data_IF_170057414369
#
_entry.id   IF_170057414369
#
_cell.length_a   1.000
_cell.length_b   1.000
_cell.length_c   1.000
_cell.angle_alpha   90.00
_cell.angle_beta   90.00
_cell.angle_gamma   90.00
#
_symmetry.space_group_name_H-M   'P 1'
#
loop_
_entity.id
_entity.type
_entity.pdbx_description
1 polymer ?
#
# COMPACT_ATOMS: atom_id res chain seq x y z
N UNK A 1 21.39 -18.48 20.67
CA UNK A 1 21.50 -19.39 19.01
C UNK A 1 20.43 -19.02 18.55
N UNK A 2 20.52 -17.99 17.27
CA UNK A 2 19.37 -17.38 16.88
C UNK A 2 19.10 -18.85 15.95
N UNK A 3 17.34 -18.72 15.51
CA UNK A 3 16.63 -19.95 15.51
C UNK A 3 16.34 -19.72 14.00
N UNK A 4 16.54 -20.16 12.50
CA UNK A 4 16.33 -19.87 11.56
C UNK A 4 14.97 -20.84 10.35
N UNK A 5 14.03 -20.77 10.05
CA UNK A 5 13.39 -21.68 9.82
C UNK A 5 13.48 -21.68 8.03
N UNK A 6 13.70 -23.05 7.89
CA UNK A 6 13.61 -23.23 6.10
C UNK A 6 12.97 -23.69 5.50
N UNK A 7 12.49 -23.24 4.51
CA UNK A 7 11.54 -23.74 3.46
C UNK A 7 11.54 -24.17 2.40
N UNK A 8 11.92 -25.63 1.48
CA UNK A 8 11.94 -25.77 0.26
C UNK A 8 11.24 -26.98 0.27
N UNK A 9 10.76 -27.44 -1.06
CA UNK A 9 10.32 -28.62 -1.01
C UNK A 9 11.81 -29.66 -1.50
N UNK A 10 12.47 -29.48 -2.07
CA UNK A 10 13.49 -30.32 -2.15
C UNK A 10 14.05 -30.94 -1.19
N UNK A 11 14.20 -32.62 -0.53
CA UNK A 11 14.86 -32.87 0.68
C UNK A 11 16.30 -32.65 0.80
N UNK A 12 16.89 -32.74 -0.76
CA UNK A 12 18.14 -32.48 -0.30
C UNK A 12 18.70 -31.39 0.39
N UNK A 13 18.08 -30.25 -0.90
CA UNK A 13 18.32 -28.64 -0.17
C UNK A 13 18.32 -28.61 0.66
N UNK A 14 16.84 -29.09 1.98
CA UNK A 14 16.80 -28.96 3.19
C UNK A 14 18.01 -28.93 4.03
N UNK A 15 18.55 -30.29 3.22
CA UNK A 15 19.37 -31.23 4.00
C UNK A 15 20.67 -30.10 3.99
N UNK A 16 21.33 -29.32 3.14
CA UNK A 16 22.58 -29.02 2.57
C UNK A 16 22.36 -27.68 3.69
N UNK A 17 20.96 -26.92 3.22
CA UNK A 17 20.97 -25.85 3.75
C UNK A 17 21.59 -26.07 5.36
N UNK A 18 20.41 -26.66 6.06
CA UNK A 18 20.43 -27.05 7.64
C UNK A 18 21.61 -27.03 8.03
N UNK A 19 22.43 -28.24 7.36
CA UNK A 19 23.85 -28.89 7.77
C UNK A 19 24.86 -27.36 7.81
N UNK A 20 24.41 -26.75 6.80
CA UNK A 20 25.29 -25.47 6.39
C UNK A 20 25.11 -23.74 8.00
N UNK A 21 23.90 -24.05 8.17
CA UNK A 21 23.34 -23.16 9.27
C UNK A 21 23.78 -23.90 10.44
N UNK A 22 23.51 -25.12 10.90
CA UNK A 22 23.84 -25.74 11.97
C UNK A 22 25.08 -25.71 12.64
N UNK A 23 26.56 -26.02 11.26
CA UNK A 23 27.53 -25.21 11.59
C UNK A 23 28.13 -24.19 11.58
N UNK A 24 27.21 -23.43 11.42
CA UNK A 24 27.01 -21.76 11.64
C UNK A 24 27.06 -20.93 12.71
N UNK A 25 26.14 -22.23 14.13
CA UNK A 25 25.68 -22.04 15.37
C UNK A 25 24.40 -21.82 15.47
N UNK A 26 23.82 -22.19 14.03
CA UNK A 26 21.77 -21.46 14.01
C UNK A 26 21.40 -23.19 14.36
N UNK A 27 19.97 -22.63 15.15
CA UNK A 27 18.84 -24.01 15.41
C UNK A 27 18.13 -23.74 14.14
N UNK A 28 17.83 -24.96 13.47
CA UNK A 28 17.00 -24.98 12.32
C UNK A 28 16.25 -25.50 12.25
N UNK A 29 14.66 -25.09 11.74
CA UNK A 29 13.47 -25.06 11.98
C UNK A 29 13.30 -25.56 10.51
N UNK A 30 12.38 -26.76 10.23
CA UNK A 30 12.56 -27.23 8.60
C UNK A 30 10.63 -27.22 7.93
N UNK A 31 10.41 -26.45 7.19
CA UNK A 31 9.31 -26.82 6.78
C UNK A 31 9.49 -27.38 5.32
N UNK A 32 8.07 -28.26 4.84
CA UNK A 32 8.16 -28.62 3.47
C UNK A 32 7.93 -28.54 1.99
N UNK A 33 6.56 -26.93 2.34
CA UNK A 33 6.34 -25.92 1.80
C UNK A 33 5.82 -24.98 2.13
N UNK A 34 5.35 -23.92 1.53
CA UNK A 34 4.51 -22.68 2.06
C UNK A 34 3.96 -22.28 2.69
N UNK A 35 3.24 -23.83 3.00
CA UNK A 35 2.15 -23.70 4.23
C UNK A 35 2.50 -24.04 5.85
N UNK A 36 3.49 -25.01 5.52
CA UNK A 36 4.17 -25.37 6.50
C UNK A 36 4.79 -24.31 6.85
N UNK A 37 5.60 -23.66 6.20
CA UNK A 37 6.48 -22.32 6.72
C UNK A 37 5.69 -21.45 7.42
N UNK A 38 4.70 -20.62 6.91
CA UNK A 38 4.01 -19.99 7.98
C UNK A 38 3.25 -20.99 9.08
N UNK A 39 2.97 -21.80 9.18
CA UNK A 39 2.53 -22.37 10.54
C UNK A 39 3.60 -22.02 11.59
N UNK A 40 5.05 -23.03 10.52
CA UNK A 40 6.45 -22.57 11.27
C UNK A 40 6.79 -21.39 11.52
N UNK A 41 6.75 -20.46 11.30
CA UNK A 41 6.79 -18.94 11.66
C UNK A 41 6.07 -18.51 12.78
N UNK A 42 4.49 -19.42 12.88
CA UNK A 42 3.69 -18.30 14.09
C UNK A 42 4.05 -19.57 15.47
N UNK A 43 4.44 -20.55 14.95
CA UNK A 43 4.56 -21.65 16.11
C UNK A 43 6.09 -21.14 16.85
N UNK A 44 6.94 -21.16 16.29
CA UNK A 44 8.32 -20.81 16.88
C UNK A 44 8.72 -19.75 16.68
N UNK A 45 8.37 -18.29 16.28
CA UNK A 45 8.66 -16.97 15.32
C UNK A 45 10.37 -16.78 15.75
N UNK A 46 11.05 -17.41 14.70
CA UNK A 46 12.13 -17.47 14.50
C UNK A 46 12.92 -15.88 14.26
N UNK A 47 14.05 -16.14 13.98
CA UNK A 47 14.81 -14.97 14.36
C UNK A 47 15.03 -14.82 12.53
N UNK A 48 14.84 -15.48 11.34
CA UNK A 48 14.89 -15.62 10.01
C UNK A 48 14.43 -16.74 9.42
N UNK A 49 13.91 -16.33 8.12
CA UNK A 49 13.09 -17.20 7.00
C UNK A 49 13.95 -17.40 6.07
N UNK A 50 14.49 -18.46 5.59
CA UNK A 50 14.54 -19.07 4.15
C UNK A 50 13.27 -19.98 3.53
N UNK A 51 12.62 -19.23 2.52
CA UNK A 51 11.93 -19.31 1.40
C UNK A 51 12.07 -19.96 0.02
N UNK A 52 11.79 -21.16 -0.30
CA UNK A 52 12.32 -21.28 -2.10
C UNK A 52 11.04 -20.61 -2.25
N UNK A 53 11.48 -20.08 -4.02
CA UNK A 53 10.42 -19.18 -4.68
C UNK A 53 9.16 -20.43 -4.90
N UNK A 54 9.60 -21.91 -5.65
CA UNK A 54 8.85 -22.31 -5.68
C UNK A 54 8.69 -23.78 -4.90
N UNK A 55 7.29 -23.58 -4.02
CA UNK A 55 7.18 -24.99 -3.52
C UNK A 55 5.72 -25.12 -3.38
N UNK A 56 5.30 -26.77 -3.27
CA UNK A 56 3.80 -26.91 -3.87
C UNK A 56 2.87 -25.88 -2.56
N UNK A 57 1.22 -26.26 -3.04
CA UNK A 57 0.64 -25.45 -1.63
C UNK A 57 0.73 -23.97 -1.67
N UNK A 58 1.92 -23.79 -1.61
CA UNK A 58 2.00 -22.09 -1.25
C UNK A 58 3.36 -21.82 -1.64
N UNK A 59 3.80 -20.50 -2.96
CA UNK A 59 5.10 -20.58 -3.43
C UNK A 59 5.67 -19.86 -1.88
N UNK A 60 6.68 -19.48 -2.45
CA UNK A 60 7.78 -18.96 -1.12
C UNK A 60 7.39 -17.18 -1.50
N UNK A 61 7.03 -16.11 -2.57
CA UNK A 61 6.24 -15.26 -2.44
C UNK A 61 5.35 -15.02 -1.84
N UNK A 62 4.42 -15.69 -1.95
CA UNK A 62 2.58 -15.32 -1.48
C UNK A 62 2.96 -15.83 0.21
N UNK A 63 4.00 -17.10 0.50
CA UNK A 63 4.11 -17.07 2.46
C UNK A 63 4.97 -15.66 2.45
N UNK A 64 6.27 -14.92 1.96
CA UNK A 64 6.93 -13.87 1.86
C UNK A 64 6.04 -12.86 2.55
N UNK A 65 4.90 -12.67 1.49
CA UNK A 65 4.11 -11.60 1.62
C UNK A 65 2.82 -11.49 3.04
N UNK A 66 2.35 -12.95 3.13
CA UNK A 66 1.26 -13.03 4.16
C UNK A 66 2.80 -12.68 5.78
N UNK A 67 3.95 -13.14 5.71
CA UNK A 67 4.45 -12.94 6.72
C UNK A 67 4.80 -11.43 7.12
N UNK A 68 5.05 -10.75 6.18
CA UNK A 68 4.96 -9.13 6.09
C UNK A 68 3.98 -8.45 6.33
N UNK A 69 2.86 -8.61 5.79
CA UNK A 69 1.58 -8.22 6.08
C UNK A 69 0.70 -8.61 7.43
N UNK A 70 1.42 -9.51 7.88
CA UNK A 70 0.89 -9.75 9.82
C UNK A 70 1.67 -9.30 10.38
N UNK A 71 1.16 -8.12 11.48
CA UNK A 71 1.86 -7.45 12.93
C UNK A 71 3.03 -8.41 13.65
N UNK A 72 2.48 -9.68 13.73
CA UNK A 72 3.08 -10.74 14.66
C UNK A 72 4.56 -11.12 13.64
N UNK A 73 4.26 -11.32 12.58
CA UNK A 73 5.72 -11.97 11.88
C UNK A 73 6.16 -10.81 10.85
N UNK A 74 5.91 -9.49 10.74
CA UNK A 74 6.26 -8.60 9.78
C UNK A 74 7.91 -7.91 10.02
N UNK A 75 8.17 -8.23 11.27
CA UNK A 75 9.59 -7.72 12.10
C UNK A 75 10.63 -8.95 11.71
N UNK A 76 9.87 -10.16 10.95
CA UNK A 76 10.89 -11.24 11.28
C UNK A 76 11.67 -10.93 9.83
N UNK A 77 13.06 -10.86 9.15
CA UNK A 77 13.45 -11.00 7.80
C UNK A 77 13.11 -12.42 7.13
N UNK A 78 12.95 -11.84 5.66
CA UNK A 78 12.81 -13.40 5.08
C UNK A 78 14.02 -12.88 4.19
N UNK A 79 14.48 -14.07 3.92
CA UNK A 79 15.33 -14.60 2.33
C UNK A 79 14.93 -15.50 1.83
N UNK A 80 14.51 -15.22 0.04
CA UNK A 80 14.11 -15.96 -0.85
C UNK A 80 15.25 -16.47 -1.69
N UNK A 81 15.08 -17.90 -1.95
CA UNK A 81 16.16 -18.98 -2.65
C UNK A 81 15.56 -19.28 -3.72
N UNK A 82 15.91 -18.69 -5.03
CA UNK A 82 15.34 -19.03 -6.42
C UNK A 82 16.85 -19.37 -7.10
N UNK A 83 16.04 -20.05 -7.71
CA UNK A 83 16.55 -20.53 -9.48
C UNK A 83 17.02 -19.61 -10.29
N UNK A 84 15.94 -18.32 -10.41
CA UNK A 84 15.47 -17.24 -11.64
C UNK A 84 16.51 -16.65 -12.18
N UNK A 85 16.70 -15.59 -12.74
CA UNK A 85 17.11 -14.49 -13.05
C UNK A 85 17.14 -13.61 -12.19
N UNK A 86 18.27 -12.51 -12.35
CA UNK A 86 18.01 -11.52 -11.15
C UNK A 86 16.97 -10.37 -11.82
N UNK A 87 17.05 -9.98 -12.39
CA UNK A 87 15.71 -9.51 -13.50
C UNK A 87 14.14 -9.66 -12.85
N UNK A 88 13.86 -10.68 -12.83
CA UNK A 88 12.29 -11.42 -12.61
C UNK A 88 12.53 -11.36 -10.99
N UNK A 89 13.84 -11.50 -10.35
CA UNK A 89 13.82 -11.69 -8.63
C UNK A 89 13.39 -9.89 -8.17
N UNK A 90 14.48 -9.06 -9.00
CA UNK A 90 14.06 -7.35 -8.94
C UNK A 90 12.84 -6.95 -8.49
N UNK A 91 11.95 -7.90 -9.65
CA UNK A 91 10.25 -7.54 -9.65
C UNK A 91 9.58 -7.57 -8.35
N UNK A 92 9.35 -8.87 -8.41
CA UNK A 92 8.87 -9.67 -7.03
C UNK A 92 9.67 -9.16 -5.70
N UNK A 93 10.78 -9.33 -5.71
CA UNK A 93 11.21 -9.00 -4.50
C UNK A 93 10.69 -7.25 -3.91
N UNK A 94 10.22 -6.50 -4.96
CA UNK A 94 10.07 -5.38 -3.97
C UNK A 94 8.28 -5.52 -3.56
N UNK A 95 7.73 -6.70 -4.33
CA UNK A 95 6.18 -6.37 -3.93
C UNK A 95 6.18 -7.63 -3.04
N UNK A 96 6.91 -8.72 -2.58
CA UNK A 96 6.77 -9.33 -1.46
C UNK A 96 7.07 -8.70 -0.23
N UNK A 97 8.17 -7.59 -0.17
CA UNK A 97 8.43 -7.27 0.84
C UNK A 97 9.51 -8.39 1.86
N UNK A 98 10.55 -8.98 0.84
CA UNK A 98 11.26 -9.75 1.51
C UNK A 98 12.38 -8.69 1.56
N UNK A 99 13.37 -9.29 2.56
CA UNK A 99 14.65 -8.45 2.93
C UNK A 99 15.82 -8.72 1.68
N UNK A 100 15.98 -10.41 1.15
CA UNK A 100 17.27 -10.53 0.67
C UNK A 100 16.83 -11.82 -0.29
N UNK A 101 17.57 -11.84 -1.54
CA UNK A 101 17.47 -12.97 -2.48
C UNK A 101 18.57 -13.33 -2.64
N UNK A 102 18.35 -14.26 -2.52
CA UNK A 102 19.85 -15.86 -2.70
C UNK A 102 19.47 -16.51 -4.50
N UNK A 103 20.12 -16.71 -5.02
CA UNK A 103 20.23 -17.79 -5.82
C UNK A 103 21.11 -19.00 -5.38
N UNK A 104 20.18 -20.20 -6.24
CA UNK A 104 20.43 -21.68 -5.47
C UNK A 104 21.63 -22.10 -5.92
N UNK A 105 22.57 -21.54 -6.54
CA UNK A 105 24.00 -21.85 -6.25
C UNK A 105 24.82 -21.09 -5.23
N UNK A 106 24.07 -20.47 -4.65
CA UNK A 106 24.96 -19.99 -3.27
C UNK A 106 26.31 -21.18 -2.95
N UNK A 107 27.26 -21.00 -2.30
CA UNK A 107 28.90 -20.65 -1.81
C UNK A 107 28.16 -21.15 -0.10
N UNK A 108 28.39 -22.09 1.18
CA UNK A 108 27.83 -22.12 2.19
C UNK A 108 28.33 -20.73 2.66
N UNK A 109 29.46 -19.98 2.82
CA UNK A 109 29.62 -18.74 2.98
C UNK A 109 28.79 -17.46 2.98
N UNK A 110 27.96 -17.92 1.70
CA UNK A 110 27.54 -16.65 1.19
C UNK A 110 25.87 -16.58 1.72
N UNK A 111 25.07 -17.75 1.93
CA UNK A 111 24.39 -18.19 3.10
C UNK A 111 24.41 -17.58 4.00
N UNK A 112 25.37 -17.87 5.05
CA UNK A 112 25.46 -17.49 6.12
C UNK A 112 25.62 -16.00 6.11
N UNK A 113 26.29 -15.58 5.69
CA UNK A 113 26.66 -13.90 5.38
C UNK A 113 25.39 -13.03 5.25
N UNK A 114 24.55 -14.34 4.28
CA UNK A 114 23.24 -13.62 3.93
C UNK A 114 22.38 -13.27 4.98
N UNK A 115 22.51 -14.57 5.68
CA UNK A 115 21.01 -14.67 6.92
C UNK A 115 21.66 -13.68 8.36
N UNK A 116 22.81 -13.42 8.75
CA UNK A 116 23.51 -12.25 9.50
C UNK A 116 23.16 -11.22 8.92
N UNK A 117 23.23 -10.61 7.65
CA UNK A 117 23.02 -9.12 7.42
C UNK A 117 21.64 -8.96 7.52
N UNK A 118 20.68 -9.77 7.08
CA UNK A 118 19.47 -9.34 7.60
C UNK A 118 19.16 -9.88 8.97
N UNK A 119 19.36 -10.72 9.89
CA UNK A 119 19.08 -10.50 11.09
C UNK A 119 19.81 -9.12 11.67
N UNK A 120 20.74 -8.66 11.48
CA UNK A 120 21.61 -7.13 11.70
C UNK A 120 21.31 -5.75 11.25
N UNK A 121 20.21 -6.19 10.14
CA UNK A 121 19.88 -4.92 9.61
C UNK A 121 18.01 -4.81 10.58
N UNK A 122 17.63 -6.15 10.66
CA UNK A 122 16.55 -6.05 11.62
C UNK A 122 16.72 -5.86 12.83
N UNK A 123 17.35 -5.87 13.30
CA UNK A 123 18.18 -5.88 14.78
C UNK A 123 18.33 -3.66 15.10
N UNK A 124 19.16 -3.41 13.82
CA UNK A 124 19.30 -1.67 13.39
C UNK A 124 17.99 -1.47 13.17
N UNK A 125 17.16 -1.56 12.64
CA UNK A 125 15.51 -1.06 12.13
C UNK A 125 15.16 -1.00 13.69
N UNK A 126 15.07 -2.19 14.30
CA UNK A 126 14.40 -2.18 15.82
C UNK A 126 14.79 -0.38 16.56
N UNK A 127 16.22 -0.01 16.45
CA UNK A 127 16.56 0.86 17.21
C UNK A 127 16.88 0.14 18.78
N UNK A 128 17.57 -0.76 19.08
CA UNK A 128 17.73 -1.17 20.54
C UNK A 128 16.24 -2.18 20.75
N UNK A 129 15.58 -2.26 20.59
CA UNK A 129 14.18 -2.79 20.97
C UNK A 129 13.86 -3.61 20.53
N UNK A 130 13.53 -5.01 21.35
CA UNK A 130 13.86 -6.25 21.27
C UNK A 130 12.63 -6.93 20.86
N UNK A 131 12.90 -7.97 19.25
CA UNK A 131 11.95 -8.34 18.51
C UNK A 131 10.79 -8.62 19.34
N UNK A 132 9.83 -8.41 18.39
CA UNK A 132 8.20 -9.04 19.27
C UNK A 132 8.39 -10.00 18.85
N UNK A 133 7.86 -11.12 19.84
CA UNK A 133 7.78 -12.18 19.94
C UNK A 133 6.46 -12.53 20.69
N UNK A 134 5.82 -12.66 20.10
CA UNK A 134 3.69 -12.68 20.27
C UNK A 134 4.05 -14.51 20.79
N UNK A 135 2.78 -14.60 21.97
CA UNK A 135 3.14 -15.86 22.19
C UNK A 135 2.82 -16.85 21.05
N UNK A 136 3.53 -18.20 21.00
CA UNK A 136 3.15 -18.94 19.98
C UNK A 136 1.82 -19.36 19.54
N UNK A 137 1.57 -18.93 18.30
CA UNK A 137 0.10 -20.07 17.84
C UNK A 137 0.13 -21.22 16.90
N UNK A 138 -0.66 -21.64 17.01
CA UNK A 138 -0.87 -23.37 15.99
C UNK A 138 -1.85 -22.75 15.38
N UNK A 139 -1.64 -22.67 13.65
CA UNK A 139 -2.17 -21.86 12.70
C UNK A 139 -2.59 -23.06 11.94
N UNK A 140 -3.57 -23.76 11.57
CA UNK A 140 -4.15 -24.36 10.59
C UNK A 140 -3.76 -24.70 9.18
N UNK A 141 -3.89 -25.56 8.52
CA UNK A 141 -4.15 -25.01 6.91
C UNK A 141 -5.25 -24.51 6.29
N UNK A 142 -6.71 -24.68 6.93
CA UNK A 142 -7.58 -23.57 6.40
C UNK A 142 -7.00 -22.26 7.00
N UNK A 143 -6.94 -21.87 7.75
CA UNK A 143 -6.49 -20.50 8.59
C UNK A 143 -5.63 -19.89 7.45
N UNK A 144 -4.50 -20.66 6.84
CA UNK A 144 -3.41 -20.08 6.00
C UNK A 144 -4.17 -19.81 4.83
N UNK A 145 -5.02 -20.85 4.41
CA UNK A 145 -5.60 -20.73 3.03
C UNK A 145 -6.70 -19.79 2.83
N UNK A 146 -7.11 -19.02 4.35
CA UNK A 146 -8.37 -18.19 4.66
C UNK A 146 -7.56 -16.83 4.69
N UNK A 147 -5.96 -16.68 4.88
CA UNK A 147 -5.13 -15.51 4.44
C UNK A 147 -4.86 -15.47 3.34
N UNK A 148 -4.25 -16.08 2.68
CA UNK A 148 -4.54 -16.53 1.28
C UNK A 148 -5.75 -16.00 0.45
N UNK A 149 -6.67 -16.23 0.89
CA UNK A 149 -8.08 -15.86 0.16
C UNK A 149 -7.74 -14.03 0.21
N UNK A 150 -7.96 -13.77 1.59
CA UNK A 150 -7.75 -12.66 1.85
C UNK A 150 -6.81 -11.47 1.22
N UNK A 151 -6.12 -12.09 1.38
CA UNK A 151 -4.67 -11.56 0.90
C UNK A 151 -5.03 -11.45 -1.23
N UNK A 152 -5.61 -12.01 -1.51
CA UNK A 152 -5.62 -12.58 -3.08
C UNK A 152 -6.87 -11.25 -3.43
N UNK A 153 -8.17 -11.24 -2.94
CA UNK A 153 -9.10 -10.38 -2.71
C UNK A 153 -8.65 -9.24 -2.81
N UNK A 154 -7.88 -8.45 -1.26
CA UNK A 154 -7.18 -7.35 -1.38
C UNK A 154 -6.73 -6.83 -3.14
N UNK A 155 -5.22 -7.78 -3.16
CA UNK A 155 -4.70 -7.43 -4.34
C UNK A 155 -5.62 -7.34 -5.40
N UNK A 156 -6.65 -7.78 -5.58
CA UNK A 156 -7.78 -8.34 -6.98
C UNK A 156 -8.11 -6.51 -6.64
N UNK A 157 -8.95 -6.21 -6.04
CA UNK A 157 -9.52 -5.04 -5.64
C UNK A 157 -8.36 -3.77 -5.51
N UNK A 158 -6.94 -4.02 -4.82
CA UNK A 158 -5.80 -3.04 -5.60
C UNK A 158 -5.57 -2.96 -7.23
N UNK A 159 -5.61 -3.93 -7.37
CA UNK A 159 -5.34 -3.72 -9.09
C UNK A 159 -6.41 -3.36 -10.36
N UNK A 160 -8.08 -3.66 -9.70
CA UNK A 160 -9.22 -2.95 -10.59
C UNK A 160 -9.01 -1.59 -10.47
N UNK A 161 -8.96 -0.98 -8.87
CA UNK A 161 -8.99 0.30 -8.83
C UNK A 161 -7.93 1.32 -8.95
N UNK A 162 -6.83 0.48 -9.42
CA UNK A 162 -5.81 1.03 -10.44
C UNK A 162 -5.78 1.31 -11.41
N UNK A 163 -6.14 0.10 -12.03
CA UNK A 163 -6.85 -0.26 -13.55
C UNK A 163 -7.54 1.02 -14.28
N UNK A 164 -8.64 1.06 -13.04
CA UNK A 164 -10.18 1.63 -13.80
C UNK A 164 -9.46 3.25 -13.34
N UNK A 165 -8.53 3.70 -12.70
CA UNK A 165 -8.31 5.28 -12.68
C UNK A 165 -7.32 5.34 -13.68
N UNK A 166 -6.35 4.36 -14.16
CA UNK A 166 -5.57 4.27 -15.34
C UNK A 166 -6.35 4.38 -16.16
N UNK A 167 -7.78 3.71 -17.20
CA UNK A 167 -8.18 3.84 -17.93
C UNK A 167 -9.07 5.36 -18.73
N UNK A 168 -9.00 6.24 -17.27
CA UNK A 168 -9.50 7.61 -17.20
C UNK A 168 -8.55 8.11 -18.71
N UNK A 169 -7.75 7.69 -18.22
CA UNK A 169 -6.18 8.67 -19.00
C UNK A 169 -6.22 8.35 -20.59
N UNK A 170 -6.89 7.19 -21.18
CA UNK A 170 -7.13 6.61 -22.54
C UNK A 170 -8.60 7.29 -22.71
N UNK A 171 -9.32 7.14 -21.86
CA UNK A 171 -10.69 7.21 -22.34
C UNK A 171 -11.16 8.92 -22.63
N UNK A 172 -10.82 9.71 -21.53
CA UNK A 172 -11.26 11.02 -21.04
C UNK A 172 -10.23 12.21 -21.69
N UNK A 173 -10.64 13.26 -22.18
CA UNK A 173 -9.67 14.22 -22.99
C UNK A 173 -9.50 15.56 -22.34
N UNK A 174 -10.68 15.47 -21.57
CA UNK A 174 -10.80 17.20 -21.04
C UNK A 174 -9.99 17.06 -19.77
N UNK A 175 -9.71 18.31 -19.03
CA UNK A 175 -9.06 18.50 -17.89
C UNK A 175 -10.25 17.88 -16.63
N UNK A 176 -11.15 19.05 -17.05
CA UNK A 176 -12.40 18.79 -15.80
C UNK A 176 -13.38 17.09 -16.11
N UNK A 177 -12.97 16.77 -16.96
CA UNK A 177 -13.95 15.73 -17.25
C UNK A 177 -12.90 14.36 -16.69
N UNK A 178 -11.96 14.58 -16.57
CA UNK A 178 -10.84 13.46 -16.11
C UNK A 178 -10.76 13.35 -14.28
N UNK A 179 -10.77 14.87 -14.29
CA UNK A 179 -11.05 14.87 -12.37
C UNK A 179 -12.48 14.52 -12.10
N UNK A 180 -13.63 14.53 -12.57
CA UNK A 180 -14.89 13.95 -12.61
C UNK A 180 -14.96 12.85 -12.98
N UNK A 181 -14.36 12.23 -13.82
CA UNK A 181 -14.08 10.87 -13.97
C UNK A 181 -13.53 10.07 -12.55
N UNK A 182 -12.28 10.91 -11.93
CA UNK A 182 -11.38 10.51 -10.62
C UNK A 182 -11.96 10.07 -9.60
N UNK A 183 -13.28 11.41 -9.36
CA UNK A 183 -13.83 11.20 -8.10
C UNK A 183 -15.24 10.46 -8.43
N UNK A 184 -15.62 9.91 -9.57
CA UNK A 184 -16.50 9.42 -9.57
C UNK A 184 -15.86 7.65 -9.41
N UNK A 185 -14.97 7.76 -9.76
CA UNK A 185 -14.26 6.33 -9.14
C UNK A 185 -14.67 6.12 -7.71
N UNK A 186 -13.62 7.31 -6.82
CA UNK A 186 -13.68 7.38 -5.44
C UNK A 186 -14.64 6.87 -5.04
N UNK A 187 -16.18 7.92 -5.35
CA UNK A 187 -17.49 7.97 -4.93
C UNK A 187 -18.46 6.46 -5.14
N UNK A 188 -17.75 5.62 -5.92
CA UNK A 188 -17.88 4.09 -5.50
C UNK A 188 -17.25 3.71 -4.89
N UNK A 189 -16.53 4.07 -3.95
CA UNK A 189 -15.41 3.04 -2.90
C UNK A 189 -15.67 3.43 -1.67
N UNK A 190 -15.56 4.81 -1.79
CA UNK A 190 -15.17 5.78 -0.53
C UNK A 190 -16.64 6.12 -0.02
N UNK A 191 -17.35 6.62 0.52
CA UNK A 191 -18.71 7.00 0.89
C UNK A 191 -17.78 8.54 1.66
N UNK A 192 -18.24 9.81 0.70
CA UNK A 192 -18.57 11.10 0.64
C UNK A 192 -19.46 12.10 0.42
N UNK A 193 -19.58 13.32 1.58
CA UNK A 193 -20.64 14.27 1.04
C UNK A 193 -20.38 14.91 0.09
N UNK A 194 -18.73 15.48 0.02
CA UNK A 194 -18.50 16.31 -0.91
C UNK A 194 -16.83 15.95 -1.12
N UNK A 195 -16.46 16.29 -2.07
CA UNK A 195 -15.22 15.93 -2.91
C UNK A 195 -14.54 16.93 -3.34
N UNK A 196 -13.35 17.28 -3.64
CA UNK A 196 -12.85 17.96 -4.70
C UNK A 196 -11.05 18.05 -4.75
N UNK A 197 -10.78 18.17 -5.95
CA UNK A 197 -9.21 18.12 -6.22
C UNK A 197 -8.87 19.59 -6.32
N UNK A 198 -7.83 20.30 -5.32
CA UNK A 198 -7.32 21.43 -5.47
C UNK A 198 -6.20 21.16 -6.59
N UNK A 199 -5.88 22.00 -7.09
CA UNK A 199 -4.36 22.42 -7.95
C UNK A 199 -3.63 23.37 -7.42
N UNK A 200 -2.12 22.91 -7.10
CA UNK A 200 -1.64 24.01 -6.46
C UNK A 200 -1.24 25.24 -6.54
N UNK A 201 -1.27 25.25 -8.20
CA UNK A 201 -0.19 26.47 -9.06
C UNK A 201 -1.20 27.77 -9.73
N UNK A 202 -2.61 26.92 -9.62
CA UNK A 202 -3.64 27.79 -10.06
C UNK A 202 -5.01 27.78 -9.13
N UNK A 203 -4.57 27.65 -8.21
CA UNK A 203 -5.68 27.40 -6.87
C UNK A 203 -6.76 26.76 -7.74
N UNK A 204 -7.08 26.03 -8.71
CA UNK A 204 -8.48 25.53 -9.48
C UNK A 204 -8.69 24.29 -8.33
N UNK A 205 -10.34 24.58 -8.07
CA UNK A 205 -10.97 23.18 -7.14
C UNK A 205 -12.00 22.83 -7.24
N UNK A 206 -11.60 21.97 -8.22
CA UNK A 206 -12.17 21.15 -8.97
C UNK A 206 -13.36 20.51 -7.74
N UNK A 207 -14.94 20.57 -7.78
CA UNK A 207 -15.45 20.03 -6.64
C UNK A 207 -17.13 18.83 -7.08
N UNK A 208 -16.90 17.94 -6.65
CA UNK A 208 -18.34 16.95 -6.90
C UNK A 208 -18.85 17.41 -5.27
N UNK A 209 -20.33 17.41 -5.60
CA UNK A 209 -21.60 16.94 -4.31
C UNK A 209 -22.37 15.96 -4.68
N UNK A 210 -21.41 14.91 -3.57
CA UNK A 210 -21.98 13.41 -3.97
C UNK A 210 -23.12 13.30 -3.28
N UNK A 211 -23.70 14.20 -2.36
CA UNK A 211 -24.57 14.08 -1.41
C UNK A 211 -25.76 15.44 -1.21
N UNK A 212 -26.75 15.47 -0.72
CA UNK A 212 -26.99 16.91 0.36
C UNK A 212 -26.14 16.88 1.11
N UNK A 213 -25.72 18.68 0.71
CA UNK A 213 -24.95 19.57 1.96
C UNK A 213 -25.27 20.60 2.28
N UNK A 214 -24.90 21.02 3.54
CA UNK A 214 -24.70 22.23 3.83
C UNK A 214 -24.52 23.03 3.37
N UNK A 215 -24.78 24.61 3.15
CA UNK A 215 -23.71 26.16 2.87
C UNK A 215 -23.04 25.95 3.95
N UNK A 216 -23.45 25.45 5.41
CA UNK A 216 -21.76 25.45 6.22
C UNK A 216 -21.09 24.70 5.96
N UNK A 217 -21.04 23.54 5.78
CA UNK A 217 -20.73 21.54 5.47
C UNK A 217 -19.66 22.41 4.36
N UNK A 218 -20.18 23.02 3.32
CA UNK A 218 -19.41 24.05 2.01
C UNK A 218 -18.56 24.58 2.69
N UNK A 219 -18.65 25.51 3.12
CA UNK A 219 -17.72 26.59 3.92
C UNK A 219 -16.46 26.17 4.53
N UNK A 220 -17.03 25.55 5.38
CA UNK A 220 -16.05 24.82 6.56
C UNK A 220 -15.25 23.51 5.80
N UNK A 221 -16.05 23.00 4.49
CA UNK A 221 -14.48 21.87 3.52
C UNK A 221 -13.73 22.78 2.71
N UNK A 222 -14.26 23.94 2.60
CA UNK A 222 -13.05 24.90 1.58
C UNK A 222 -11.87 25.82 2.95
N UNK A 223 -12.57 25.71 3.99
CA UNK A 223 -11.54 26.09 4.46
C UNK A 223 -10.49 25.05 4.77
N UNK A 224 -10.79 24.14 5.17
CA UNK A 224 -10.05 23.11 5.18
C UNK A 224 -9.03 22.69 4.17
N UNK A 225 -9.65 22.27 2.99
CA UNK A 225 -9.02 22.59 1.71
C UNK A 225 -8.10 23.65 1.38
N UNK A 226 -8.19 24.61 2.11
CA UNK A 226 -7.11 25.92 2.05
C UNK A 226 -6.26 25.71 3.24
N UNK A 227 -6.43 25.11 4.48
CA UNK A 227 -5.18 24.69 5.37
C UNK A 227 -4.28 23.75 4.74
N UNK A 228 -4.88 22.20 4.45
CA UNK A 228 -4.42 21.53 3.39
C UNK A 228 -3.30 21.72 2.62
N UNK A 229 -3.74 23.18 1.67
CA UNK A 229 -2.96 22.94 0.67
C UNK A 229 -1.81 24.35 1.30
N UNK A 230 -2.08 24.84 2.37
CA UNK A 230 -0.71 25.65 3.30
C UNK A 230 0.02 24.66 3.52
N UNK A 231 -0.70 23.60 4.08
CA UNK A 231 0.44 22.10 4.65
C UNK A 231 1.12 21.97 3.88
N UNK A 232 0.71 21.79 2.55
CA UNK A 232 1.54 21.18 1.21
C UNK A 232 2.42 21.86 0.78
N UNK A 233 2.40 23.12 0.86
CA UNK A 233 3.26 24.14 -0.26
C UNK A 233 3.60 25.02 0.45
N UNK A 234 3.23 25.20 2.10
CA UNK A 234 4.19 25.97 3.03
C UNK A 234 4.03 27.42 2.91
N UNK A 235 3.37 27.72 1.83
CA UNK A 235 2.86 29.32 1.27
C UNK A 235 1.15 29.52 2.37
N UNK A 236 0.92 30.39 3.00
CA UNK A 236 -0.21 30.84 3.13
C UNK A 236 -1.22 30.83 2.05
N UNK A 237 -1.99 30.07 1.90
CA UNK A 237 -3.59 29.62 0.99
C UNK A 237 -5.03 30.61 1.70
N UNK A 238 -5.66 30.78 1.45
CA UNK A 238 -7.02 31.72 2.05
C UNK A 238 -7.91 30.97 0.78
N UNK A 239 -9.03 30.67 1.97
CA UNK A 239 -10.24 30.29 0.95
C UNK A 239 -10.23 31.32 -0.10
N UNK A 240 -10.28 32.44 0.19
CA UNK A 240 -10.78 33.56 -1.00
C UNK A 240 -9.63 33.11 -2.54
N UNK A 241 -8.43 32.40 -2.48
CA UNK A 241 -7.67 32.30 -3.38
C UNK A 241 -7.74 31.29 -4.16
N UNK A 242 -9.02 30.39 -3.39
CA UNK A 242 -9.55 28.73 -4.19
C UNK A 242 -10.28 29.44 -5.09
N UNK A 243 -10.37 28.67 -6.07
CA UNK A 243 -11.28 29.40 -7.55
C UNK A 243 -12.25 27.74 -7.66
N UNK A 244 -13.31 27.69 -7.21
CA UNK A 244 -14.19 26.82 -7.34
C UNK A 244 -14.97 26.48 -8.51
N UNK A 245 -14.92 25.31 -9.01
CA UNK A 245 -15.88 24.69 -10.18
C UNK A 245 -16.00 23.66 -9.94
N UNK A 246 -17.46 23.71 -10.32
CA UNK A 246 -18.09 22.06 -10.43
C UNK A 246 -17.96 21.06 -11.28
N UNK A 247 -17.57 20.00 -10.76
CA UNK A 247 -16.81 18.92 -12.04
C UNK A 247 -18.17 18.07 -11.61
N UNK A 248 -18.50 17.79 -11.05
CA UNK A 248 -20.04 16.91 -10.96
C UNK A 248 -20.94 16.75 -9.68
N UNK A 249 -22.14 16.94 -9.88
CA UNK A 249 -23.27 17.15 -8.92
C UNK A 249 -24.39 15.96 -8.96
N UNK A 250 -24.04 15.11 -8.11
CA UNK A 250 -25.34 14.15 -7.81
C UNK A 250 -26.14 14.63 -6.69
N UNK A 251 -25.67 15.37 -5.54
CA UNK A 251 -26.52 16.14 -4.74
C UNK A 251 -26.98 17.39 -4.89
N UNK A 252 -27.40 18.18 -3.92
CA UNK A 252 -27.36 19.86 -3.94
C UNK A 252 -26.83 19.97 -2.80
N UNK A 253 -26.73 21.19 -2.77
CA UNK A 253 -26.33 22.12 -1.48
C UNK A 253 -27.46 22.95 -1.05
N UNK A 254 -27.77 22.32 -0.11
CA UNK A 254 -29.10 23.16 0.68
C UNK A 254 -28.66 24.07 1.01
N UNK A 255 -30.03 25.03 1.39
CA UNK A 255 -29.90 26.61 1.79
C UNK A 255 -29.75 26.63 3.33
N UNK A 256 -29.64 25.74 4.15
CA UNK A 256 -29.94 25.52 5.59
C UNK A 256 -28.45 25.36 5.94
N UNK A 257 -28.65 25.81 7.19
CA UNK A 257 -27.19 26.40 8.04
C UNK A 257 -26.85 25.14 8.86
N UNK A 258 -27.55 23.74 8.82
CA UNK A 258 -27.71 23.06 10.13
C UNK A 258 -26.83 21.46 9.82
N UNK A 259 -26.30 21.16 8.92
CA UNK A 259 -25.29 20.75 8.42
C UNK A 259 -23.75 20.95 8.77
N UNK A 260 -23.14 20.69 9.55
CA UNK A 260 -21.65 20.93 10.13
C UNK A 260 -21.10 19.38 9.05
N UNK A 261 -19.40 20.01 8.51
CA UNK A 261 -18.67 19.12 8.34
C UNK A 261 -18.25 18.21 9.58
N UNK A 262 -17.73 16.90 9.53
CA UNK A 262 -17.80 16.27 10.63
C UNK A 262 -16.85 15.22 10.75
N UNK A 263 -16.31 14.93 9.41
CA UNK A 263 -14.88 14.47 9.24
C UNK A 263 -14.65 15.12 7.78
N UNK A 264 -12.98 14.85 7.93
CA UNK A 264 -11.87 15.79 6.54
C UNK A 264 -10.86 15.04 5.98
N UNK A 265 -10.73 15.01 5.17
CA UNK A 265 -9.58 13.76 4.53
C UNK A 265 -9.17 14.78 3.66
N UNK A 266 -7.58 15.09 3.61
CA UNK A 266 -7.01 15.23 2.25
C UNK A 266 -5.62 14.69 1.97
N UNK A 267 -4.89 14.60 0.86
CA UNK A 267 -4.04 13.76 0.42
C UNK A 267 -3.34 14.73 -0.79
N UNK A 268 -1.83 14.41 -0.47
CA UNK A 268 -1.17 15.01 -1.78
C UNK A 268 -1.35 14.63 -2.79
N UNK A 269 -1.50 14.97 -4.26
CA UNK A 269 -1.58 14.23 -5.18
C UNK A 269 0.01 14.25 -6.39
N UNK A 270 0.82 13.37 -5.84
CA UNK A 270 1.94 13.63 -6.56
C UNK A 270 2.42 12.93 -8.00
N UNK A 271 2.90 14.29 -8.92
CA UNK A 271 3.62 13.75 -9.86
C UNK A 271 4.74 14.16 -10.49
N UNK A 272 5.08 13.24 -10.83
CA UNK A 272 6.94 13.11 -11.54
C UNK A 272 7.82 13.96 -9.80
N UNK A 273 7.49 13.34 -8.69
CA UNK A 273 8.03 13.50 -7.42
C UNK A 273 7.56 15.01 -7.09
N UNK A 274 6.64 15.85 -8.25
CA UNK A 274 6.60 17.50 -7.02
C UNK A 274 4.44 16.69 -7.13
N UNK A 275 4.74 17.89 -5.88
CA UNK A 275 3.02 17.91 -5.58
C UNK A 275 2.35 18.75 -6.77
N UNK A 276 1.74 18.37 -7.08
CA UNK A 276 0.41 19.31 -8.13
C UNK A 276 -0.69 19.46 -7.79
N UNK A 277 -1.54 18.83 -6.73
CA UNK A 277 -2.58 19.19 -6.29
C UNK A 277 -2.81 18.43 -5.24
N UNK A 278 -3.99 18.69 -4.49
CA UNK A 278 -4.66 17.67 -3.23
C UNK A 278 -6.06 17.30 -3.39
N UNK A 279 -6.12 16.02 -3.11
CA UNK A 279 -7.67 15.91 -2.68
C UNK A 279 -8.02 15.42 -1.89
N UNK A 280 -9.59 15.95 -1.60
CA UNK A 280 -9.75 16.52 -0.56
C UNK A 280 -11.33 15.79 -0.84
N UNK A 281 -11.81 14.72 0.71
CA UNK A 281 -13.14 14.67 1.22
C UNK A 281 -13.46 14.94 2.50
N UNK A 282 -14.71 15.27 2.20
CA UNK A 282 -15.54 15.57 3.41
C UNK A 282 -17.05 14.75 3.79
N UNK A 283 -17.32 14.30 5.53
CA UNK A 283 -18.59 14.20 5.36
C UNK A 283 -18.95 14.88 6.60
N UNK A 284 -20.84 14.86 6.83
CA UNK A 284 -21.47 15.04 7.73
C UNK A 284 -21.07 14.34 9.39
N UNK A 285 -20.90 12.82 8.41
CA UNK A 285 -20.49 11.63 9.14
C UNK A 285 -19.37 11.66 10.70
N UNK A 286 -19.63 11.58 11.89
CA UNK A 286 -18.49 11.40 12.37
C UNK A 286 -17.13 10.20 12.03
N UNK A 287 -15.92 10.17 12.26
CA UNK A 287 -15.57 9.30 11.38
C UNK A 287 -15.73 8.56 9.83
N UNK A 288 -16.11 9.28 9.25
CA UNK A 288 -16.51 8.38 8.01
C UNK A 288 -15.76 7.87 7.18
N UNK A 289 -14.07 8.24 7.72
CA UNK A 289 -12.81 7.84 6.93
C UNK A 289 -12.17 6.93 7.96
N UNK A 290 -12.57 5.84 7.77
CA UNK A 290 -11.30 4.76 8.61
C UNK A 290 -10.38 4.37 8.09
N UNK A 291 -9.66 3.39 8.38
CA UNK A 291 -8.47 2.54 7.88
C UNK A 291 -8.56 2.33 6.58
N UNK A 292 -9.56 1.88 5.66
CA UNK A 292 -10.26 0.83 4.92
C UNK A 292 -9.66 1.90 3.84
N UNK A 293 -11.00 3.01 4.20
CA UNK A 293 -10.71 4.53 3.43
C UNK A 293 -9.22 4.51 3.16
N UNK A 294 -8.95 4.99 3.83
CA UNK A 294 -7.08 5.87 3.90
C UNK A 294 -6.45 4.60 2.80
N UNK A 295 -5.97 3.37 3.10
CA UNK A 295 -5.88 2.59 2.21
C UNK A 295 -6.49 2.44 0.48
N UNK A 296 -7.74 2.70 1.01
CA UNK A 296 -7.83 2.97 -0.72
C UNK A 296 -7.57 3.93 -1.63
N UNK A 297 -7.24 4.93 -0.81
CA UNK A 297 -6.97 6.84 -1.01
C UNK A 297 -5.80 7.08 -1.56
N UNK A 298 -4.71 6.29 -0.84
CA UNK A 298 -3.43 5.70 -1.08
C UNK A 298 -3.22 4.95 -2.80
N UNK A 299 -3.89 3.71 -2.84
CA UNK A 299 -3.97 3.37 -3.94
C UNK A 299 -4.45 4.04 -5.23
N UNK A 300 -5.21 4.83 -5.06
CA UNK A 300 -5.73 6.46 -6.42
C UNK A 300 -4.76 7.31 -6.24
N UNK A 301 -3.88 7.73 -5.21
CA UNK A 301 -2.91 8.62 -5.39
C UNK A 301 -2.42 9.05 -6.45
N UNK A 302 -1.69 7.94 -6.93
CA UNK A 302 -0.77 7.86 -7.83
C UNK A 302 -1.35 7.75 -9.69
N UNK A 303 -2.21 7.13 -9.32
CA UNK A 303 -2.80 7.04 -10.52
C UNK A 303 -3.74 8.07 -11.28
N UNK A 304 -4.21 8.31 -9.99
CA UNK A 304 -4.71 9.68 -10.23
C UNK A 304 -4.14 10.77 -10.77
N UNK A 305 -2.90 11.30 -9.45
CA UNK A 305 -2.07 12.10 -9.86
C UNK A 305 -1.64 12.62 -11.83
N UNK A 306 -1.12 10.87 -11.67
CA UNK A 306 -0.87 10.67 -13.22
C UNK A 306 -2.38 11.52 -14.18
N UNK A 307 -3.14 10.98 -14.33
CA UNK A 307 -4.07 11.19 -14.74
C UNK A 307 -4.58 12.34 -15.04
N UNK A 308 -4.24 13.57 -14.01
CA UNK A 308 -4.86 14.75 -13.89
C UNK A 308 -3.86 15.89 -14.37
N UNK A 309 -2.76 15.16 -13.91
CA UNK A 309 -1.23 16.16 -14.58
C UNK A 309 -1.66 16.12 -16.34
N UNK A 310 -1.72 14.87 -16.41
CA UNK A 310 -1.75 14.30 -18.01
C UNK A 310 -2.64 15.20 -19.20
N UNK A 311 -3.57 15.60 -18.36
CA UNK A 311 -4.74 15.54 -18.84
C UNK A 311 -4.46 17.56 -19.09
N UNK A 312 -4.23 18.20 -17.99
CA UNK A 312 -3.71 19.30 -17.84
C UNK A 312 -2.76 19.71 -18.90
N UNK A 313 -2.04 19.11 -18.92
CA UNK A 313 -0.45 19.46 -20.23
C UNK A 313 -1.16 19.33 -21.55
N UNK A 314 -2.25 18.31 -21.71
CA UNK A 314 -2.75 18.32 -22.97
C UNK A 314 -3.52 19.45 -23.14
N UNK A 315 -4.13 20.14 -22.21
CA UNK A 315 -5.25 21.37 -22.43
C UNK A 315 -4.39 22.68 -22.74
N UNK A 316 -3.20 22.62 -22.05
CA UNK A 316 -2.44 23.50 -22.54
C UNK A 316 -1.85 23.62 -23.42
N UNK A 317 -1.29 22.52 -24.13
CA UNK A 317 -0.93 22.35 -25.82
C UNK A 317 -2.17 22.57 -26.75
N UNK A 318 -3.46 22.34 -26.52
CA UNK A 318 -3.96 23.00 -27.52
C UNK A 318 -4.64 24.51 -27.55
N UNK A 319 -4.15 25.69 -26.20
CA UNK A 319 -4.67 27.08 -26.15
C UNK A 319 -3.04 27.69 -26.75
N UNK A 320 -1.87 27.15 -27.38
CA UNK A 320 -0.96 27.71 -27.83
C UNK A 320 -0.80 27.19 -28.91
#
# INVERSE_FOLDING_TARGET
MPTVLIADDSPTLRRIVSTVLERAGFTVVIAEDGVEAVQGVFRTQPDAVILDVQMPRLSGYVAARLLKDDWQTAEIPVVLLTSLDAASDRYWGKQTGADRFLTKDFEAPELVDAINEVIEAADAARGGRPPLRPDPVEVGDDEVMARVSELLDRKLFEASVSSEVTQIAADVHGFEESVAAVLGVLGRIVDYDLAAVCMLDDRLTYLTVARESSQLQYTEFFGAIADAATQVTGEQVNVHDLVPRVADVHGFLGQDDEGRMATFLSMPLRAGGRVVGCLALSSATKNAFGEASLNTLRLVEGPAAVVISNARLAGTVHQA
#
